data_IF_126371420624
#
_entry.id   IF_126371420624
#
_cell.length_a   1.000
_cell.length_b   1.000
_cell.length_c   1.000
_cell.angle_alpha   90.00
_cell.angle_beta   90.00
_cell.angle_gamma   90.00
#
_symmetry.space_group_name_H-M   'P 1'
#
loop_
_entity.id
_entity.type
_entity.pdbx_description
1 polymer ?
#
# COMPACT_ATOMS: atom_id res chain seq x y z
N UNK A 1 -24.07 -62.06 72.47
CA UNK A 1 -24.33 -62.49 71.05
C UNK A 1 -24.90 -61.40 70.33
N UNK A 2 -24.73 -60.81 70.03
CA UNK A 2 -25.64 -59.74 68.68
C UNK A 2 -24.45 -59.11 67.45
N UNK A 3 -24.57 -59.78 66.03
CA UNK A 3 -23.84 -59.05 65.34
C UNK A 3 -25.08 -58.18 64.64
N UNK A 4 -24.35 -56.67 64.59
CA UNK A 4 -24.67 -55.75 63.81
C UNK A 4 -24.39 -55.87 62.43
N UNK A 5 -24.93 -55.84 61.53
CA UNK A 5 -25.06 -55.62 60.14
C UNK A 5 -25.27 -53.98 59.71
N UNK A 6 -24.17 -53.86 59.70
CA UNK A 6 -24.07 -52.13 58.84
C UNK A 6 -23.86 -52.52 57.30
N UNK A 7 -25.13 -51.55 57.03
CA UNK A 7 -25.55 -51.27 55.89
C UNK A 7 -25.16 -49.65 55.11
N UNK A 8 -24.08 -49.95 54.40
CA UNK A 8 -23.76 -48.22 53.47
C UNK A 8 -24.50 -48.02 52.58
N UNK A 9 -24.85 -46.53 52.50
CA UNK A 9 -25.47 -46.54 51.22
C UNK A 9 -24.61 -46.08 50.00
N UNK A 10 -24.73 -46.45 48.76
CA UNK A 10 -23.64 -45.96 48.15
C UNK A 10 -24.21 -44.24 47.32
N UNK A 11 -23.61 -43.35 47.62
CA UNK A 11 -23.33 -42.22 46.97
C UNK A 11 -23.03 -42.20 45.24
N UNK A 12 -24.09 -42.15 44.82
CA UNK A 12 -23.67 -42.39 43.00
C UNK A 12 -23.49 -40.58 42.86
N UNK A 13 -22.05 -40.21 42.66
CA UNK A 13 -21.34 -39.26 42.12
C UNK A 13 -21.91 -38.64 40.64
N UNK A 14 -22.95 -37.78 40.33
CA UNK A 14 -22.39 -37.62 38.81
C UNK A 14 -22.22 -36.58 38.51
N UNK A 15 -20.53 -36.80 38.05
CA UNK A 15 -19.74 -35.81 36.88
C UNK A 15 -20.85 -35.72 36.15
N UNK A 16 -21.06 -34.09 35.81
CA UNK A 16 -21.82 -33.08 35.29
C UNK A 16 -20.48 -32.80 34.30
N UNK A 17 -20.48 -33.24 33.48
CA UNK A 17 -18.90 -32.70 32.14
C UNK A 17 -19.86 -31.56 31.69
N UNK A 18 -19.05 -30.39 32.54
CA UNK A 18 -19.72 -29.35 31.62
C UNK A 18 -18.98 -28.91 30.50
N UNK A 19 -19.33 -28.95 29.57
CA UNK A 19 -18.95 -28.75 27.97
C UNK A 19 -18.78 -27.02 27.61
N UNK A 20 -17.59 -27.25 28.27
CA UNK A 20 -17.34 -24.78 27.52
C UNK A 20 -16.64 -25.38 26.29
N UNK A 21 -18.25 -25.06 25.96
CA UNK A 21 -17.88 -24.27 24.28
C UNK A 21 -17.22 -23.25 24.34
N UNK A 22 -15.84 -23.02 24.18
CA UNK A 22 -15.20 -21.62 23.70
C UNK A 22 -15.43 -21.50 22.73
N UNK A 23 -15.75 -20.19 22.27
CA UNK A 23 -15.59 -19.71 21.57
C UNK A 23 -14.23 -19.78 20.79
N UNK A 24 -13.98 -20.60 19.78
CA UNK A 24 -13.04 -20.61 19.14
C UNK A 24 -12.85 -20.01 18.11
N UNK A 25 -13.18 -18.78 18.04
CA UNK A 25 -12.57 -17.48 16.92
C UNK A 25 -11.77 -18.10 16.22
N UNK A 26 -12.01 -19.03 15.24
CA UNK A 26 -10.84 -19.12 14.05
C UNK A 26 -10.15 -18.46 13.48
N UNK A 27 -8.71 -18.57 14.28
CA UNK A 27 -7.50 -18.10 14.01
C UNK A 27 -6.92 -18.28 13.08
N UNK A 28 -7.34 -17.95 12.04
CA UNK A 28 -6.66 -18.00 10.47
C UNK A 28 -5.52 -17.86 10.78
N UNK A 29 -4.81 -18.91 9.80
CA UNK A 29 -3.05 -19.03 10.20
C UNK A 29 -3.00 -18.05 9.69
N UNK A 30 -1.38 -17.43 10.15
CA UNK A 30 -0.80 -16.23 9.50
C UNK A 30 -0.39 -16.95 8.72
N UNK A 31 -0.35 -15.69 6.71
CA UNK A 31 0.17 -16.32 5.88
C UNK A 31 1.50 -16.64 6.02
N UNK A 32 2.01 -17.63 5.28
CA UNK A 32 3.30 -18.33 5.56
C UNK A 32 3.97 -16.94 4.34
N UNK A 33 5.59 -16.88 4.05
CA UNK A 33 6.57 -16.30 3.91
C UNK A 33 5.94 -16.17 2.40
N UNK A 34 5.81 -17.29 2.19
CA UNK A 34 5.31 -17.42 0.35
C UNK A 34 3.85 -17.25 -0.37
N UNK A 35 2.84 -16.79 0.86
CA UNK A 35 1.64 -16.31 0.83
C UNK A 35 1.66 -15.00 0.76
N UNK A 36 2.37 -14.47 1.93
CA UNK A 36 2.82 -12.98 2.04
C UNK A 36 3.51 -12.12 0.46
N UNK A 37 4.54 -12.96 0.27
CA UNK A 37 5.19 -12.32 -1.44
C UNK A 37 3.95 -12.33 -2.42
N UNK A 38 3.40 -13.73 -2.62
CA UNK A 38 2.14 -13.80 -3.36
C UNK A 38 1.42 -12.15 -3.27
N UNK A 39 0.52 -12.47 -2.06
CA UNK A 39 -0.09 -11.43 -1.75
C UNK A 39 0.38 -9.58 -2.18
N UNK A 40 1.53 -9.53 -2.21
CA UNK A 40 2.03 -8.37 -2.39
C UNK A 40 2.60 -8.26 -3.92
N UNK A 41 3.18 -9.68 -4.79
CA UNK A 41 2.77 -9.07 -5.80
C UNK A 41 1.41 -8.69 -6.60
N UNK A 42 0.26 -9.22 -6.02
CA UNK A 42 -1.24 -8.92 -6.60
C UNK A 42 -1.58 -7.48 -5.91
N UNK A 43 -1.49 -6.95 -5.00
CA UNK A 43 -1.44 -5.81 -4.42
C UNK A 43 -0.40 -4.85 -5.34
N UNK A 44 0.49 -5.39 -5.70
CA UNK A 44 1.26 -4.14 -6.52
C UNK A 44 0.43 -4.37 -8.12
N UNK A 45 0.21 -5.47 -8.53
CA UNK A 45 -0.06 -5.28 -9.99
C UNK A 45 -1.91 -4.58 -9.83
N UNK A 46 -2.77 -5.51 -8.73
CA UNK A 46 -4.03 -4.34 -8.86
C UNK A 46 -3.96 -2.78 -8.88
N UNK A 47 -2.97 -2.71 -8.04
CA UNK A 47 -2.82 -1.19 -7.66
C UNK A 47 -2.13 -0.24 -9.37
N UNK A 48 -1.11 -0.91 -10.01
CA UNK A 48 -0.33 -0.47 -11.46
C UNK A 48 -1.72 -0.83 -12.62
N UNK A 49 -2.59 -1.96 -12.30
CA UNK A 49 -3.73 -1.65 -13.52
C UNK A 49 -4.83 -0.77 -13.05
N UNK A 50 -4.79 0.16 -12.07
CA UNK A 50 -6.17 0.67 -11.68
C UNK A 50 -6.18 2.12 -12.99
N UNK A 51 -7.67 2.29 -13.46
CA UNK A 51 -7.91 2.87 -14.49
C UNK A 51 -7.86 4.61 -13.56
N UNK A 52 -6.98 5.35 -14.96
CA UNK A 52 -6.40 6.87 -14.83
C UNK A 52 -5.24 7.09 -13.58
N UNK A 53 -4.31 5.74 -13.07
CA UNK A 53 -3.75 5.72 -12.17
C UNK A 53 -2.12 6.45 -13.34
N UNK A 54 -1.54 7.19 -13.03
CA UNK A 54 -0.61 7.55 -14.25
C UNK A 54 0.64 8.59 -12.97
N UNK A 55 1.61 9.47 -14.13
CA UNK A 55 3.06 9.84 -13.27
C UNK A 55 2.82 10.53 -12.32
N UNK A 56 1.76 11.69 -12.04
CA UNK A 56 1.32 12.75 -10.97
C UNK A 56 0.64 11.90 -9.62
N UNK A 57 0.59 10.57 -9.90
CA UNK A 57 -0.14 9.64 -8.27
C UNK A 57 0.81 8.96 -8.13
N UNK A 58 1.24 8.73 -7.15
CA UNK A 58 1.99 7.65 -5.74
C UNK A 58 1.17 7.19 -5.05
N UNK A 59 1.64 5.45 -5.54
CA UNK A 59 0.31 4.24 -4.89
C UNK A 59 1.38 3.57 -4.04
N UNK A 60 1.61 3.66 -3.05
CA UNK A 60 2.59 2.82 -2.12
C UNK A 60 1.61 1.58 -1.11
N UNK A 61 2.32 0.57 -0.79
CA UNK A 61 1.56 -0.18 0.26
C UNK A 61 2.40 -0.85 1.49
N UNK A 62 1.68 -1.77 2.08
CA UNK A 62 2.46 -2.28 2.92
C UNK A 62 1.58 -3.59 3.57
N UNK A 63 2.08 -4.91 3.45
CA UNK A 63 1.61 -6.00 3.91
C UNK A 63 1.93 -6.70 4.83
N UNK A 64 1.33 -6.86 6.06
CA UNK A 64 1.15 -7.21 7.58
C UNK A 64 0.01 -7.90 7.67
N UNK A 65 0.89 -9.53 7.29
CA UNK A 65 -0.35 -11.11 8.12
C UNK A 65 -1.54 -10.74 6.99
N UNK A 66 -2.95 -10.33 7.18
CA UNK A 66 -4.18 -10.51 6.08
C UNK A 66 -3.81 -8.81 6.05
N UNK A 67 -3.33 -8.03 6.70
CA UNK A 67 -3.84 -6.21 6.41
C UNK A 67 -2.99 -5.79 5.73
N UNK A 68 -3.76 -4.90 4.59
CA UNK A 68 -3.09 -4.20 3.78
C UNK A 68 -3.13 -2.65 4.17
N UNK A 69 -2.20 -1.95 4.32
CA UNK A 69 -1.96 -0.28 4.26
C UNK A 69 -2.17 0.07 3.23
N UNK A 70 -2.64 0.75 2.84
CA UNK A 70 -2.20 1.76 1.26
C UNK A 70 -1.76 2.90 2.07
N UNK A 71 -1.00 3.77 1.16
CA UNK A 71 -0.84 5.00 1.05
C UNK A 71 -0.16 5.55 0.12
N UNK A 72 0.30 6.61 -0.09
CA UNK A 72 0.60 7.40 -0.97
C UNK A 72 -0.13 8.88 -1.13
N UNK A 73 -0.29 9.12 -2.38
CA UNK A 73 -0.60 11.03 -2.62
C UNK A 73 -1.47 10.34 -4.16
N UNK A 74 -3.36 11.01 -4.35
CA UNK A 74 -3.58 10.90 -5.89
C UNK A 74 -4.05 11.84 -6.06
N UNK A 75 -4.30 12.53 -7.45
CA UNK A 75 -5.01 13.32 -7.81
C UNK A 75 -6.45 13.41 -8.01
N UNK A 76 -7.18 12.00 -7.76
CA UNK A 76 -8.62 11.67 -8.16
C UNK A 76 -8.72 11.10 -7.22
N UNK A 77 -10.20 11.65 -6.02
CA UNK A 77 -10.75 10.86 -5.46
C UNK A 77 -11.26 9.53 -5.65
N UNK A 78 -11.18 9.27 -6.31
CA UNK A 78 -12.07 7.96 -7.00
C UNK A 78 -10.90 6.77 -7.55
N UNK A 79 -9.59 7.48 -7.77
CA UNK A 79 -8.25 6.45 -7.52
C UNK A 79 -8.05 6.18 -6.62
N UNK A 80 -8.38 7.09 -5.04
CA UNK A 80 -8.33 6.34 -3.48
C UNK A 80 -9.39 5.54 -3.37
N UNK A 81 -10.80 5.04 -3.79
CA UNK A 81 -11.55 4.66 -3.36
C UNK A 81 -11.24 3.32 -4.26
N UNK A 82 -11.27 3.51 -5.36
CA UNK A 82 -10.67 1.84 -6.33
C UNK A 82 -9.33 1.20 -5.90
N UNK A 83 -8.68 1.82 -5.37
CA UNK A 83 -7.18 1.29 -4.74
C UNK A 83 -7.95 0.30 -3.46
N UNK A 84 -8.85 1.08 -2.27
CA UNK A 84 -8.82 0.23 -1.50
C UNK A 84 -10.17 -0.26 -1.98
N UNK A 85 -10.96 -0.52 -2.86
CA UNK A 85 -11.76 -1.81 -3.21
C UNK A 85 -11.20 -2.90 -3.93
N UNK A 86 -9.81 -2.74 -5.01
CA UNK A 86 -9.47 -4.01 -5.78
C UNK A 86 -8.61 -4.60 -4.76
N UNK A 87 -7.87 -3.96 -3.32
CA UNK A 87 -7.10 -4.59 -2.65
C UNK A 87 -8.21 -5.17 -1.41
N UNK A 88 -9.11 -4.90 -1.36
CA UNK A 88 -10.13 -5.59 -0.60
C UNK A 88 -10.74 -6.88 -1.18
N UNK A 89 -10.71 -7.45 -2.28
CA UNK A 89 -11.19 -8.95 -3.02
C UNK A 89 -10.06 -9.17 -3.25
N UNK A 90 -8.92 -9.12 -2.87
CA UNK A 90 -7.99 -10.12 -3.02
C UNK A 90 -8.05 -11.03 -2.01
N UNK A 91 -7.59 -12.70 -2.22
CA UNK A 91 -7.91 -13.39 -1.22
C UNK A 91 -6.29 -13.67 -0.44
N UNK A 92 -6.81 -13.50 1.03
CA UNK A 92 -5.64 -13.59 2.23
C UNK A 92 -6.26 -11.98 2.75
N UNK A 93 -6.70 -10.84 2.20
CA UNK A 93 -7.11 -9.79 2.66
C UNK A 93 -8.29 -9.81 3.44
N UNK A 94 -7.82 -9.48 4.67
CA UNK A 94 -9.20 -9.20 5.53
C UNK A 94 -8.95 -8.03 5.98
N UNK A 95 -8.45 -7.06 6.17
CA UNK A 95 -8.71 -5.62 6.24
C UNK A 95 -7.37 -4.82 5.45
N UNK A 96 -8.23 -3.61 4.63
CA UNK A 96 -7.71 -2.75 3.82
C UNK A 96 -7.56 -1.56 5.34
N UNK A 97 -6.73 -0.89 5.22
CA UNK A 97 -6.22 0.89 6.01
C UNK A 97 -5.68 1.69 5.05
N UNK A 98 -6.72 2.37 4.17
CA UNK A 98 -6.55 3.02 3.25
C UNK A 98 -6.22 4.65 3.80
N UNK A 99 -5.01 5.01 3.58
CA UNK A 99 -4.19 6.23 4.11
C UNK A 99 -4.10 6.84 2.99
N UNK A 100 -4.35 6.66 1.57
CA UNK A 100 -4.16 7.43 0.44
C UNK A 100 -4.20 8.61 0.76
N UNK A 101 -3.42 9.75 0.56
CA UNK A 101 -3.87 11.06 0.48
C UNK A 101 -4.76 11.62 -0.88
N UNK A 102 -6.03 12.71 -0.44
CA UNK A 102 -5.93 13.39 -2.31
C UNK A 102 -5.27 14.76 -2.34
N UNK A 103 -4.76 15.04 -3.27
CA UNK A 103 -4.31 16.22 -3.52
C UNK A 103 -5.51 17.17 -3.71
N UNK A 104 -5.30 18.27 -3.10
CA UNK A 104 -6.46 19.26 -3.06
C UNK A 104 -6.19 19.94 -5.12
N UNK A 105 -7.36 20.47 -5.45
CA UNK A 105 -7.70 20.87 -6.89
C UNK A 105 -7.04 22.35 -6.41
N UNK A 106 -5.92 22.57 -7.30
CA UNK A 106 -5.14 23.68 -7.27
C UNK A 106 -4.69 24.06 -8.89
N UNK A 107 -5.30 24.64 -9.85
CA UNK A 107 -5.15 24.99 -10.96
C UNK A 107 -3.17 25.40 -11.60
N UNK A 108 -2.77 25.59 -10.48
CA UNK A 108 -1.29 26.31 -10.35
C UNK A 108 -0.30 25.25 -10.14
N UNK A 109 -1.00 24.29 -9.27
CA UNK A 109 -0.17 22.89 -8.95
C UNK A 109 -0.17 21.56 -10.10
N UNK A 110 -1.54 21.93 -11.24
CA UNK A 110 -1.52 21.03 -12.04
C UNK A 110 -0.53 21.58 -13.27
N UNK A 111 -0.54 22.94 -13.68
CA UNK A 111 0.95 23.94 -14.17
C UNK A 111 1.98 23.59 -13.85
N UNK A 112 2.20 23.21 -12.81
CA UNK A 112 3.70 22.60 -11.90
C UNK A 112 3.79 21.16 -12.51
N UNK A 113 2.70 20.27 -12.45
CA UNK A 113 3.07 19.05 -12.44
C UNK A 113 3.56 18.57 -14.21
N UNK A 114 2.57 19.61 -14.94
CA UNK A 114 2.94 19.46 -16.56
C UNK A 114 4.26 20.25 -16.74
N UNK A 115 4.53 21.26 -16.24
CA UNK A 115 6.39 21.89 -16.84
C UNK A 115 7.12 20.77 -16.07
N UNK A 116 7.08 20.21 -14.59
CA UNK A 116 8.16 19.89 -14.70
C UNK A 116 7.90 17.87 -15.19
N UNK A 117 7.01 17.44 -15.50
CA UNK A 117 6.75 15.99 -16.34
C UNK A 117 7.58 16.57 -17.59
N UNK A 118 7.48 17.92 -18.65
CA UNK A 118 8.03 18.16 -19.50
C UNK A 118 9.54 18.35 -19.47
N UNK A 119 9.58 18.97 -18.24
CA UNK A 119 11.58 19.26 -18.04
C UNK A 119 11.97 17.73 -17.44
N UNK A 120 11.57 16.62 -16.99
CA UNK A 120 11.99 15.61 -16.58
C UNK A 120 12.05 14.85 -17.88
N UNK A 121 10.69 14.83 -18.16
CA UNK A 121 11.04 13.69 -19.19
C UNK A 121 11.20 14.22 -20.81
N UNK A 122 11.31 15.47 -20.76
CA UNK A 122 12.34 16.36 -21.73
C UNK A 122 13.65 16.26 -22.02
N UNK A 123 14.09 15.17 -20.93
CA UNK A 123 15.65 15.48 -20.55
C UNK A 123 16.03 13.88 -21.53
N UNK A 124 16.55 13.88 -22.42
CA UNK A 124 17.02 12.75 -23.56
C UNK A 124 17.19 11.27 -22.59
N UNK A 125 18.36 11.03 -21.68
CA UNK A 125 18.27 10.22 -21.18
C UNK A 125 17.09 9.61 -19.71
N UNK A 126 16.18 10.32 -19.37
CA UNK A 126 15.76 10.14 -18.20
C UNK A 126 14.35 9.68 -19.51
N UNK A 127 13.95 10.52 -20.41
CA UNK A 127 12.89 10.06 -21.32
C UNK A 127 13.33 8.30 -22.20
N UNK A 128 14.26 8.25 -22.68
CA UNK A 128 14.84 6.79 -22.87
C UNK A 128 14.69 5.89 -22.20
N UNK A 129 14.94 5.65 -20.65
CA UNK A 129 14.64 4.70 -19.85
C UNK A 129 13.69 4.75 -19.36
N UNK A 130 12.74 5.99 -19.08
CA UNK A 130 11.63 6.08 -17.84
C UNK A 130 10.57 6.18 -18.76
N UNK A 131 10.45 7.22 -19.68
CA UNK A 131 9.46 7.42 -20.66
C UNK A 131 8.52 6.75 -21.54
N UNK A 132 9.07 5.40 -21.72
CA UNK A 132 8.21 4.58 -22.45
C UNK A 132 6.65 3.81 -21.98
N UNK A 133 7.12 3.78 -20.95
CA UNK A 133 6.17 2.93 -19.75
C UNK A 133 4.57 3.56 -19.42
N UNK A 134 3.44 2.86 -19.70
CA UNK A 134 2.20 3.25 -19.31
C UNK A 134 2.32 4.38 -18.39
N UNK A 135 2.93 3.46 -17.32
CA UNK A 135 3.22 4.66 -16.08
C UNK A 135 4.51 4.43 -15.97
N UNK A 136 5.50 5.76 -15.94
CA UNK A 136 5.95 6.09 -16.01
C UNK A 136 6.99 5.89 -14.49
N UNK A 137 8.26 5.73 -14.45
CA UNK A 137 9.01 5.34 -13.20
C UNK A 137 9.06 6.49 -11.94
N UNK A 138 9.31 6.89 -12.85
CA UNK A 138 9.49 8.57 -11.69
C UNK A 138 8.50 9.29 -11.69
N UNK A 139 7.69 9.52 -10.10
CA UNK A 139 6.48 10.24 -10.49
C UNK A 139 6.48 11.40 -9.67
N UNK A 140 5.72 12.55 -10.23
CA UNK A 140 5.97 13.43 -9.57
C UNK A 140 4.54 14.11 -9.07
N UNK A 141 4.52 14.54 -7.57
CA UNK A 141 3.89 15.11 -6.95
C UNK A 141 4.05 16.65 -6.68
N UNK A 142 3.01 17.15 -6.96
CA UNK A 142 2.98 18.50 -6.42
C UNK A 142 1.83 18.85 -5.24
N UNK A 143 1.75 19.69 -4.62
CA UNK A 143 1.54 20.24 -3.27
C UNK A 143 1.85 22.02 -2.99
N UNK A 144 0.85 22.76 -3.63
CA UNK A 144 1.61 24.04 -2.80
C UNK A 144 2.56 24.13 -3.41
N UNK A 145 2.49 24.05 -5.04
CA UNK A 145 4.40 24.94 -5.35
C UNK A 145 5.45 24.01 -4.73
N UNK A 146 4.87 22.90 -4.02
CA UNK A 146 6.15 21.86 -3.82
C UNK A 146 6.12 20.75 -4.40
N UNK A 147 7.23 20.27 -4.80
CA UNK A 147 7.03 19.19 -6.14
C UNK A 147 7.89 17.72 -5.05
N UNK A 148 7.60 16.66 -4.68
CA UNK A 148 8.02 15.67 -4.55
C UNK A 148 8.30 14.44 -5.91
N UNK A 149 9.52 14.05 -6.04
CA UNK A 149 9.70 13.17 -7.16
C UNK A 149 9.88 11.71 -6.43
N UNK A 150 8.94 10.36 -6.92
CA UNK A 150 8.81 9.58 -5.99
C UNK A 150 9.36 8.04 -7.14
N UNK A 151 9.74 7.00 -6.70
CA UNK A 151 9.75 6.08 -7.73
C UNK A 151 11.30 5.39 -7.32
N UNK A 152 11.61 4.74 -8.88
CA UNK A 152 12.72 3.91 -8.80
C UNK A 152 13.91 4.58 -9.95
N UNK A 153 14.68 5.00 -9.88
CA UNK A 153 15.43 5.17 -11.26
C UNK A 153 17.28 4.08 -11.07
N UNK A 154 17.45 3.65 -12.17
CA UNK A 154 18.35 2.92 -12.66
C UNK A 154 19.61 3.06 -12.00
N UNK A 155 20.05 4.40 -11.53
CA UNK A 155 21.24 4.86 -10.65
C UNK A 155 21.29 6.35 -10.67
N UNK A 156 22.13 7.05 -9.25
CA UNK A 156 22.04 7.97 -9.13
C UNK A 156 22.51 9.30 -10.10
N UNK A 157 23.24 9.21 -11.52
CA UNK A 157 23.12 10.28 -12.19
C UNK A 157 21.45 10.43 -12.82
N UNK A 158 20.74 9.33 -12.94
CA UNK A 158 19.46 9.61 -13.16
C UNK A 158 18.69 10.49 -11.81
N UNK A 159 19.03 10.28 -10.57
CA UNK A 159 18.27 10.36 -10.28
C UNK A 159 18.26 12.11 -9.41
N UNK A 160 20.12 12.89 -9.75
CA UNK A 160 20.48 13.59 -9.87
C UNK A 160 19.88 14.34 -10.76
N UNK A 161 19.61 13.96 -12.33
CA UNK A 161 19.20 14.44 -13.53
C UNK A 161 18.04 15.03 -12.85
N UNK A 162 17.08 14.41 -12.65
CA UNK A 162 15.72 14.44 -12.46
C UNK A 162 15.71 15.51 -11.55
N UNK A 163 16.26 15.38 -9.99
CA UNK A 163 16.29 16.49 -9.02
C UNK A 163 16.83 17.92 -9.72
N UNK A 164 17.89 18.26 -10.68
CA UNK A 164 18.08 19.30 -11.30
C UNK A 164 16.72 19.92 -12.39
N UNK A 165 15.98 19.40 -13.09
CA UNK A 165 15.42 19.63 -13.93
C UNK A 165 14.21 19.84 -13.48
N UNK A 166 13.61 18.88 -12.55
CA UNK A 166 12.37 19.76 -11.37
C UNK A 166 13.12 20.98 -10.71
N UNK A 167 14.06 21.08 -10.04
CA UNK A 167 14.17 22.58 -9.70
C UNK A 167 14.58 23.36 -10.34
N UNK A 168 14.46 23.49 -11.86
CA UNK A 168 14.70 24.33 -12.87
C UNK A 168 13.28 25.29 -13.42
N UNK A 169 12.12 24.27 -13.15
CA UNK A 169 10.97 25.02 -13.43
C UNK A 169 10.40 25.89 -12.45
N UNK A 170 10.11 27.06 -13.61
CA UNK A 170 9.60 28.33 -12.74
C UNK A 170 8.28 27.78 -12.36
N UNK A 171 8.01 28.62 -10.95
CA UNK A 171 6.71 28.14 -10.04
C UNK A 171 7.12 27.13 -8.91
N UNK A 172 8.31 26.63 -9.27
CA UNK A 172 8.59 25.17 -8.31
C UNK A 172 9.06 26.37 -6.66
N UNK A 173 8.19 25.73 -5.76
CA UNK A 173 8.92 26.40 -4.65
C UNK A 173 9.68 25.66 -4.17
N UNK A 174 9.95 24.21 -4.14
CA UNK A 174 10.68 23.14 -3.60
C UNK A 174 11.11 21.99 -4.05
N UNK A 175 12.02 21.38 -4.15
CA UNK A 175 12.07 19.88 -4.59
C UNK A 175 12.53 18.86 -3.72
N UNK A 176 11.45 18.15 -3.22
CA UNK A 176 12.16 17.06 -2.56
C UNK A 176 12.00 15.67 -3.42
N UNK A 177 13.63 15.08 -3.14
CA UNK A 177 13.79 13.79 -4.53
C UNK A 177 13.80 12.69 -3.16
N UNK A 178 12.91 12.28 -3.57
CA UNK A 178 12.94 10.53 -2.56
C UNK A 178 12.90 9.39 -3.68
N UNK A 179 13.14 10.13 -5.15
CA UNK A 179 13.75 8.43 -5.81
C UNK A 179 14.83 7.72 -5.21
N UNK A 180 14.41 6.15 -5.49
CA UNK A 180 15.29 4.96 -5.24
C UNK A 180 16.24 4.63 -6.48
N UNK A 181 17.55 4.34 -5.83
CA UNK A 181 18.38 3.49 -6.89
C UNK A 181 18.20 2.11 -6.84
N UNK A 182 17.64 1.59 -7.87
CA UNK A 182 17.58 0.44 -7.75
C UNK A 182 19.11 -0.72 -7.71
N UNK A 183 19.01 -1.03 -6.79
CA UNK A 183 19.85 -2.08 -6.12
C UNK A 183 20.69 -3.61 -7.12
#
# INVERSE_FOLDING_TARGET
MFRLKLLLPSAALLLALGANAQDRKAVMPEPSDAGQARLMKEVRHELVMLPYYNVFDNLSYRVSGSTVTLMGQVTRPTLKSDAGNVVKRLEGVTQVDNQIEVLPLSPNDDQIRYAVYRAVYGHTSLSTRYGYQAVPSIHIIVRNGNVTLEGVVANEADKNIANIQANGVSGVFSVTNNLRVEK
#
